data_IF_382801967472
#
_entry.id   IF_382801967472
#
_cell.length_a   1.000
_cell.length_b   1.000
_cell.length_c   1.000
_cell.angle_alpha   90.00
_cell.angle_beta   90.00
_cell.angle_gamma   90.00
#
_symmetry.space_group_name_H-M   'P 1'
#
loop_
_entity.id
_entity.type
_entity.pdbx_description
1 polymer ?
#
# COMPACT_ATOMS: atom_id res chain seq x y z
N UNK A 1 -6.61 -4.28 -34.89
CA UNK A 1 -5.59 -4.01 -33.84
C UNK A 1 -6.50 -4.72 -32.48
N UNK A 2 -5.38 -5.36 -32.30
CA UNK A 2 -5.83 -6.07 -30.72
C UNK A 2 -6.00 -4.94 -29.25
N UNK A 3 -7.08 -5.20 -29.21
CA UNK A 3 -7.64 -4.24 -28.25
C UNK A 3 -7.26 -5.10 -26.37
N UNK A 4 -6.99 -6.42 -26.80
CA UNK A 4 -6.23 -7.39 -25.51
C UNK A 4 -5.10 -6.47 -24.75
N UNK A 5 -4.23 -5.81 -25.65
CA UNK A 5 -3.00 -5.34 -24.12
C UNK A 5 -3.98 -4.24 -23.30
N UNK A 6 -4.90 -3.73 -24.24
CA UNK A 6 -5.34 -2.64 -23.03
C UNK A 6 -6.38 -2.69 -21.86
N UNK A 7 -7.08 -3.91 -22.38
CA UNK A 7 -8.09 -4.57 -21.45
C UNK A 7 -7.51 -4.75 -20.27
N UNK A 8 -6.42 -5.65 -20.36
CA UNK A 8 -5.47 -6.01 -19.50
C UNK A 8 -4.94 -5.12 -18.37
N UNK A 9 -4.27 -4.30 -19.14
CA UNK A 9 -3.90 -2.95 -18.04
C UNK A 9 -4.69 -2.03 -17.84
N UNK A 10 -5.75 -1.85 -17.75
CA UNK A 10 -6.89 -1.53 -17.64
C UNK A 10 -7.34 -2.02 -16.20
N UNK A 11 -7.59 -3.29 -16.16
CA UNK A 11 -7.74 -4.00 -15.49
C UNK A 11 -6.90 -4.38 -14.10
N UNK A 12 -5.51 -4.31 -14.38
CA UNK A 12 -4.53 -4.40 -13.70
C UNK A 12 -4.25 -3.43 -12.61
N UNK A 13 -4.73 -1.96 -13.74
CA UNK A 13 -4.64 -0.82 -13.00
C UNK A 13 -5.74 -0.49 -11.93
N UNK A 14 -6.85 -1.17 -12.46
CA UNK A 14 -8.27 -0.54 -11.32
C UNK A 14 -7.82 -1.35 -10.71
N UNK A 15 -7.50 -3.11 -10.27
CA UNK A 15 -7.21 -3.49 -9.20
C UNK A 15 -6.03 -3.15 -8.30
N UNK A 16 -5.25 -2.86 -8.98
CA UNK A 16 -3.93 -2.44 -8.08
C UNK A 16 -4.30 -0.81 -7.37
N UNK A 17 -4.79 -0.12 -8.09
CA UNK A 17 -5.31 1.22 -7.35
C UNK A 17 -6.31 0.96 -5.96
N UNK A 18 -7.30 0.11 -6.17
CA UNK A 18 -8.04 -0.44 -5.05
C UNK A 18 -7.50 -0.86 -3.77
N UNK A 19 -6.26 -2.00 -4.04
CA UNK A 19 -5.69 -2.09 -3.12
C UNK A 19 -4.47 -0.85 -2.30
N UNK A 20 -4.20 -0.55 -3.03
CA UNK A 20 -2.87 0.69 -3.15
C UNK A 20 -3.63 1.58 -2.11
N UNK A 21 -5.00 2.05 -2.52
CA UNK A 21 -6.19 3.11 -2.05
C UNK A 21 -5.93 2.98 -0.44
N UNK A 22 -6.58 1.29 -0.39
CA UNK A 22 -6.90 1.38 1.06
C UNK A 22 -5.42 0.92 1.88
N UNK A 23 -4.62 0.19 1.20
CA UNK A 23 -3.13 -0.11 2.00
C UNK A 23 -2.53 1.51 2.47
N UNK A 24 -2.51 2.07 1.68
CA UNK A 24 -2.02 3.37 1.87
C UNK A 24 -2.47 4.26 2.37
N UNK A 25 -3.86 3.88 2.49
CA UNK A 25 -4.41 4.84 3.83
C UNK A 25 -4.84 4.32 5.33
N UNK A 26 -4.55 2.78 5.12
CA UNK A 26 -4.58 2.38 6.67
C UNK A 26 -3.16 2.33 7.16
N UNK A 27 -2.24 2.46 6.24
CA UNK A 27 -1.02 2.45 6.25
C UNK A 27 -0.81 4.13 6.98
N UNK A 28 -0.88 5.19 7.02
CA UNK A 28 -0.92 6.38 6.67
C UNK A 28 -1.45 6.56 8.40
N UNK A 29 -3.05 6.40 8.05
CA UNK A 29 -3.86 6.06 9.66
C UNK A 29 -2.64 5.47 10.80
N UNK A 30 -2.56 4.26 10.48
CA UNK A 30 -1.66 3.28 11.21
C UNK A 30 -0.61 4.23 12.01
N UNK A 31 0.29 5.11 11.03
CA UNK A 31 1.66 5.54 11.52
C UNK A 31 1.21 6.99 11.84
N UNK A 32 0.09 7.90 12.16
CA UNK A 32 -0.41 8.49 12.90
C UNK A 32 -0.65 8.31 14.03
N UNK A 33 -1.40 7.30 14.74
CA UNK A 33 -1.38 7.00 16.02
C UNK A 33 -0.44 6.25 16.68
N UNK A 34 0.71 6.17 16.31
CA UNK A 34 2.10 5.86 16.78
C UNK A 34 2.46 6.98 17.58
N UNK A 35 2.91 6.65 19.06
CA UNK A 35 3.15 7.56 20.21
C UNK A 35 4.56 7.92 19.46
N UNK A 36 5.66 7.17 19.52
CA UNK A 36 7.10 6.57 18.80
C UNK A 36 7.77 7.47 18.04
N UNK A 37 8.10 8.66 18.20
CA UNK A 37 8.57 9.36 16.80
C UNK A 37 9.56 8.40 16.26
N UNK A 38 10.66 7.38 17.02
CA UNK A 38 11.68 6.75 16.11
C UNK A 38 11.30 5.64 15.22
N UNK A 39 9.75 5.20 16.07
CA UNK A 39 8.99 4.16 15.56
C UNK A 39 8.03 4.67 13.95
N UNK A 40 7.63 5.59 13.94
CA UNK A 40 7.33 6.47 13.38
C UNK A 40 8.26 7.02 11.58
N UNK A 41 9.28 7.41 11.99
CA UNK A 41 10.67 7.81 11.19
C UNK A 41 11.19 5.80 10.15
N UNK A 42 11.37 5.25 11.33
CA UNK A 42 11.80 4.10 10.93
C UNK A 42 10.03 3.52 10.19
N UNK A 43 9.15 3.24 10.26
CA UNK A 43 8.33 2.75 9.19
C UNK A 43 7.74 3.75 7.98
N UNK A 44 8.05 4.56 8.08
CA UNK A 44 7.82 5.94 6.87
C UNK A 44 8.99 5.59 6.07
N UNK A 45 10.35 5.62 6.43
CA UNK A 45 11.43 4.86 5.78
C UNK A 45 11.46 3.70 5.05
N UNK A 46 10.22 2.44 5.37
CA UNK A 46 9.78 1.20 4.62
C UNK A 46 9.09 1.27 3.66
N UNK A 47 8.15 2.59 4.05
CA UNK A 47 7.08 2.56 3.19
C UNK A 47 7.37 3.37 2.22
N UNK A 48 8.04 4.19 2.36
CA UNK A 48 8.88 5.10 1.02
C UNK A 48 9.76 4.08 0.41
N UNK A 49 10.74 3.47 0.99
CA UNK A 49 11.75 3.00 0.27
C UNK A 49 11.36 2.28 -1.25
N UNK A 50 10.41 1.75 -1.58
CA UNK A 50 10.27 1.53 -3.05
C UNK A 50 10.34 2.58 -3.91
N UNK A 51 10.04 3.90 -3.69
CA UNK A 51 9.94 4.89 -4.10
C UNK A 51 11.37 5.38 -4.62
N UNK A 52 12.90 5.31 -3.72
CA UNK A 52 13.82 5.57 -3.55
C UNK A 52 14.67 5.16 -4.91
N UNK A 53 14.27 3.15 -4.82
CA UNK A 53 14.59 2.31 -5.54
C UNK A 53 14.21 2.66 -7.45
N UNK A 54 15.34 2.78 -7.70
CA UNK A 54 15.15 1.83 -9.56
C UNK A 54 14.23 1.35 -9.76
N UNK A 55 13.01 1.20 -11.08
CA UNK A 55 12.28 0.35 -10.60
C UNK A 55 12.70 -1.29 -10.90
N UNK A 56 13.87 -1.09 -11.84
CA UNK A 56 14.33 -2.72 -12.71
C UNK A 56 14.84 -3.24 -10.85
N UNK A 57 15.49 -2.70 -9.78
CA UNK A 57 15.46 -2.76 -8.83
C UNK A 57 14.90 -3.45 -7.89
N UNK A 58 13.75 -2.49 -7.78
CA UNK A 58 12.50 -2.82 -7.21
C UNK A 58 11.99 -4.21 -7.81
N UNK A 59 11.52 -4.25 -9.40
CA UNK A 59 11.42 -5.55 -9.81
C UNK A 59 12.38 -6.99 -9.59
N UNK A 60 13.42 -6.32 -9.30
CA UNK A 60 14.19 -7.75 -9.29
C UNK A 60 14.15 -7.93 -7.44
N UNK A 61 14.03 -7.28 -6.69
CA UNK A 61 13.80 -7.70 -5.21
C UNK A 61 12.39 -8.53 -5.71
N UNK A 62 11.37 -7.77 -5.97
CA UNK A 62 9.94 -8.63 -6.29
C UNK A 62 10.35 -9.75 -6.57
N UNK A 63 10.88 -10.17 -7.77
CA UNK A 63 11.44 -11.45 -8.41
C UNK A 63 11.79 -12.11 -7.38
N UNK A 64 13.14 -11.75 -6.59
CA UNK A 64 13.84 -12.64 -5.77
C UNK A 64 13.06 -13.04 -4.01
N UNK A 65 11.78 -12.23 -4.03
CA UNK A 65 10.85 -12.56 -2.42
C UNK A 65 9.70 -13.58 -2.88
N UNK A 66 9.04 -13.45 -4.43
CA UNK A 66 7.58 -13.89 -4.98
C UNK A 66 8.04 -14.93 -5.97
N UNK A 67 9.25 -15.07 -6.70
CA UNK A 67 10.07 -15.77 -7.49
C UNK A 67 9.77 -17.42 -7.11
N UNK A 68 9.64 -18.37 -7.94
CA UNK A 68 9.27 -19.77 -7.14
C UNK A 68 10.52 -20.54 -6.32
N UNK A 69 12.07 -19.97 -6.28
CA UNK A 69 12.84 -19.90 -5.51
C UNK A 69 12.84 -19.22 -4.01
N UNK A 70 11.94 -18.02 -4.18
CA UNK A 70 12.01 -16.79 -3.42
C UNK A 70 11.14 -17.78 -1.66
N UNK A 71 11.53 -17.18 -0.50
CA UNK A 71 10.59 -17.36 0.52
C UNK A 71 9.02 -17.76 0.48
N UNK A 72 8.61 -16.02 -0.25
CA UNK A 72 7.25 -15.86 -0.71
C UNK A 72 6.65 -16.71 -1.63
N UNK A 73 7.19 -16.99 -2.73
CA UNK A 73 6.74 -17.83 -3.86
C UNK A 73 6.95 -19.20 -3.82
N UNK A 74 7.67 -19.90 -2.76
CA UNK A 74 7.84 -21.48 -2.34
C UNK A 74 6.51 -21.87 -1.43
N UNK A 75 6.24 -20.55 -0.44
CA UNK A 75 5.48 -20.48 0.96
C UNK A 75 4.42 -21.00 -0.01
N UNK A 76 3.76 -20.07 -1.11
CA UNK A 76 2.61 -20.04 -1.81
C UNK A 76 2.40 -21.25 -2.77
N UNK A 77 3.38 -21.75 -3.31
CA UNK A 77 3.38 -22.73 -4.38
C UNK A 77 3.39 -23.67 -3.75
N UNK A 78 3.72 -24.01 -2.01
CA UNK A 78 3.19 -25.56 -1.58
C UNK A 78 2.01 -25.60 -0.60
N UNK A 79 1.32 -23.98 -0.34
CA UNK A 79 0.49 -24.44 0.30
C UNK A 79 -0.45 -24.03 -0.56
N UNK A 80 -0.76 -23.93 -1.71
CA UNK A 80 -1.79 -23.32 -2.47
C UNK A 80 -1.82 -23.90 -3.79
N UNK A 81 -0.59 -23.77 -4.61
CA UNK A 81 0.03 -24.61 -5.68
C UNK A 81 -0.36 -23.46 -6.57
N UNK A 82 -0.17 -22.18 -6.17
CA UNK A 82 -0.01 -21.20 -7.06
C UNK A 82 1.15 -20.30 -7.44
N UNK A 83 1.49 -20.50 -8.62
CA UNK A 83 2.58 -19.70 -9.26
C UNK A 83 2.65 -18.49 -9.02
N UNK A 84 3.11 -17.19 -8.35
CA UNK A 84 2.84 -15.73 -8.75
C UNK A 84 4.09 -14.99 -9.63
N UNK A 85 5.37 -15.89 -9.65
CA UNK A 85 5.82 -15.31 -10.82
C UNK A 85 5.27 -15.28 -11.78
N UNK A 86 5.76 -14.20 -12.75
CA UNK A 86 5.15 -14.51 -14.44
C UNK A 86 3.58 -14.83 -14.27
N UNK A 87 2.98 -14.59 -13.70
CA UNK A 87 1.45 -14.53 -13.57
C UNK A 87 0.80 -13.02 -13.91
N UNK A 88 -0.32 -13.14 -13.86
CA UNK A 88 -1.24 -11.55 -13.88
C UNK A 88 -1.18 -11.14 -12.54
N UNK A 89 -1.21 -11.90 -11.58
CA UNK A 89 -1.22 -11.12 -10.12
C UNK A 89 -0.18 -10.60 -9.75
N UNK A 90 1.39 -11.31 -10.35
CA UNK A 90 2.56 -10.77 -10.15
C UNK A 90 2.42 -9.69 -10.48
N UNK A 91 1.95 -9.04 -12.20
CA UNK A 91 1.71 -7.58 -12.53
C UNK A 91 1.07 -6.30 -11.50
N UNK A 92 -0.10 -7.22 -10.99
CA UNK A 92 -0.85 -6.46 -9.48
C UNK A 92 -0.14 -6.06 -8.70
N UNK A 93 0.21 -7.00 -8.04
CA UNK A 93 1.87 -7.27 -6.99
C UNK A 93 2.63 -6.04 -7.40
N UNK A 94 3.37 -6.05 -8.59
CA UNK A 94 4.30 -5.35 -8.46
C UNK A 94 3.63 -3.20 -8.36
N UNK A 95 2.53 -3.29 -9.63
CA UNK A 95 1.81 -2.29 -9.61
C UNK A 95 1.55 -1.80 -8.23
N UNK A 96 0.54 -2.45 -7.47
CA UNK A 96 0.73 -2.19 -5.53
C UNK A 96 1.93 -1.81 -5.27
N UNK A 97 3.19 -2.65 -5.09
CA UNK A 97 4.18 -2.12 -4.31
C UNK A 97 4.86 -1.17 -5.26
N UNK A 98 4.60 -0.67 -6.26
CA UNK A 98 5.08 0.43 -6.84
C UNK A 98 4.43 1.72 -6.46
N UNK A 99 3.33 1.91 -6.68
CA UNK A 99 2.04 2.66 -6.66
C UNK A 99 1.76 2.84 -5.13
N UNK A 100 2.22 2.24 -4.10
CA UNK A 100 2.11 2.34 -2.62
C UNK A 100 2.59 3.29 -2.15
N UNK A 101 4.01 3.81 -2.25
CA UNK A 101 4.50 4.90 -0.93
C UNK A 101 4.34 6.25 -1.76
N UNK A 102 3.78 6.19 -2.67
CA UNK A 102 3.15 7.85 -3.45
C UNK A 102 1.38 7.83 -2.70
N UNK A 103 0.40 6.99 -2.54
CA UNK A 103 -0.40 6.39 -1.88
C UNK A 103 -0.23 7.18 -0.31
N UNK A 104 0.26 6.21 -0.06
CA UNK A 104 0.74 6.51 1.53
C UNK A 104 1.01 8.02 2.21
N UNK A 105 2.10 8.74 1.15
CA UNK A 105 2.62 9.58 1.29
C UNK A 105 1.10 10.95 1.28
N UNK A 106 0.43 10.64 -0.06
CA UNK A 106 -0.78 11.69 -0.27
C UNK A 106 -1.47 11.21 0.97
N UNK A 107 -2.10 10.40 1.50
CA UNK A 107 -2.67 9.94 2.31
C UNK A 107 -2.49 10.66 3.67
N UNK A 108 -1.10 10.17 4.15
CA UNK A 108 -0.57 11.17 5.01
C UNK A 108 -0.50 12.40 5.33
N UNK A 109 0.08 13.02 3.77
CA UNK A 109 -0.09 14.53 4.00
C UNK A 109 -1.62 14.97 4.44
N UNK A 110 -2.39 14.25 3.73
CA UNK A 110 -4.35 14.91 3.79
C UNK A 110 -4.24 14.64 5.09
N UNK A 111 -4.23 13.50 6.01
CA UNK A 111 -4.29 13.39 7.29
C UNK A 111 -3.82 14.41 8.22
N UNK A 112 -2.99 14.72 7.85
CA UNK A 112 -1.61 15.47 8.89
C UNK A 112 -2.36 17.33 8.83
N UNK A 113 -3.16 17.30 7.49
CA UNK A 113 -3.58 18.54 7.62
C UNK A 113 -4.95 19.23 8.47
N UNK A 114 -4.92 17.93 9.13
CA UNK A 114 -6.80 18.21 9.58
C UNK A 114 -6.54 18.56 11.17
N UNK A 115 -7.76 19.86 11.22
CA UNK A 115 -7.16 20.20 12.65
C UNK A 115 -7.14 19.50 13.94
N UNK A 116 -6.54 19.19 14.72
CA UNK A 116 -6.58 18.27 15.84
C UNK A 116 -7.29 18.93 16.74
N UNK A 117 -8.04 20.17 17.19
CA UNK A 117 -9.45 20.94 17.42
C UNK A 117 -10.45 20.10 17.38
N UNK A 118 -10.84 19.75 15.71
CA UNK A 118 -12.24 19.24 15.15
C UNK A 118 -12.08 17.50 15.46
N UNK A 119 -10.64 17.13 15.55
CA UNK A 119 -10.51 16.28 16.24
C UNK A 119 -11.05 15.54 17.95
N UNK A 120 -10.34 16.47 18.56
CA UNK A 120 -10.87 16.57 19.88
C UNK A 120 -12.34 17.01 19.95
N UNK A 121 -12.84 17.95 19.41
CA UNK A 121 -14.15 17.85 19.64
C UNK A 121 -15.05 17.23 19.24
N UNK A 122 -14.74 16.36 18.35
CA UNK A 122 -15.58 14.89 18.08
C UNK A 122 -15.40 13.74 18.87
N UNK A 123 -14.52 13.83 19.41
CA UNK A 123 -14.27 12.80 20.66
C UNK A 123 -14.92 13.28 21.96
N UNK A 124 -15.28 14.52 22.27
CA UNK A 124 -16.20 15.37 23.51
C UNK A 124 -17.20 15.04 23.10
N UNK A 125 -18.01 15.02 21.76
CA UNK A 125 -19.30 14.74 21.54
C UNK A 125 -19.18 13.26 20.98
N UNK A 126 -18.65 12.35 21.59
CA UNK A 126 -18.45 10.86 22.10
C UNK A 126 -18.39 10.09 20.80
N UNK A 127 -17.75 10.65 19.48
CA UNK A 127 -17.79 9.97 18.92
C UNK A 127 -16.55 8.70 18.20
N UNK A 128 -16.92 7.84 18.01
CA UNK A 128 -15.63 6.44 18.05
C UNK A 128 -14.61 6.96 17.08
N UNK A 129 -13.48 6.19 16.65
CA UNK A 129 -12.53 6.22 16.12
C UNK A 129 -12.34 6.26 14.86
N UNK A 130 -13.64 5.30 14.73
CA UNK A 130 -13.85 4.79 13.27
C UNK A 130 -14.78 6.21 12.49
N UNK A 131 -15.86 6.35 13.51
CA UNK A 131 -16.47 7.67 12.85
C UNK A 131 -15.77 8.75 12.77
N UNK A 132 -15.49 9.52 13.56
CA UNK A 132 -14.09 10.31 13.38
C UNK A 132 -13.48 10.39 12.27
N UNK A 133 -12.82 9.06 11.47
CA UNK A 133 -12.10 8.53 10.91
C UNK A 133 -13.04 8.98 9.18
N UNK A 134 -13.85 8.36 9.48
CA UNK A 134 -14.90 8.22 8.05
C UNK A 134 -15.96 9.37 7.62
N UNK A 135 -15.88 10.49 8.79
CA UNK A 135 -16.68 12.00 9.16
C UNK A 135 -15.72 13.10 9.27
N UNK A 136 -14.54 12.93 10.23
CA UNK A 136 -14.09 14.06 9.84
C UNK A 136 -12.49 14.18 9.57
N UNK A 137 -11.74 13.16 9.03
CA UNK A 137 -10.97 12.70 8.37
C UNK A 137 -10.85 12.64 7.20
#
# INVERSE_FOLDING_TARGET
MDISPIIISMKTATIAILFTFILGLLAARWILYRKSEATRIFWDGIFTMPLVLPPTVAGFFLLVFFGSYGPVGKLFENYLGIKIAFSWGATILAAVVMSFPLMYRSARGALEQIDEDLIFAARTLGMSEWSIFFRVM
#
